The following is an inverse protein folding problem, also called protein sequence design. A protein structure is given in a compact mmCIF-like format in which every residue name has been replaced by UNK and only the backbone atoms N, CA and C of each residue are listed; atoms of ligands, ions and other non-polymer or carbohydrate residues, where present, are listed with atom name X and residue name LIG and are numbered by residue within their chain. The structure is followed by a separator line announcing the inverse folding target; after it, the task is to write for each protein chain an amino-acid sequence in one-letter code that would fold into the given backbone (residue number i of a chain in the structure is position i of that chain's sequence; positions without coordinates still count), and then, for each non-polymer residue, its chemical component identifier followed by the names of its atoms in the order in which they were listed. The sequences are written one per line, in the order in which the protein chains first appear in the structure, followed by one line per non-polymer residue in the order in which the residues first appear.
data_IF_042544633686
#
_entry.id   IF_042544633686
#
_cell.length_a   1.000
_cell.length_b   1.000
_cell.length_c   1.000
_cell.angle_alpha   90.00
_cell.angle_beta   90.00
_cell.angle_gamma   90.00
#
_symmetry.space_group_name_H-M   'P 1'
#
loop_
_entity.id
_entity.type
_entity.pdbx_description
1 polymer ?
#
# COMPACT_ATOMS: atom_id res chain seq x y z
N UNK A 1 -9.87 27.96 7.29
CA UNK A 1 -9.35 26.52 8.51
C UNK A 1 -9.44 25.58 8.51
N UNK A 2 -9.11 24.39 7.99
CA UNK A 2 -9.38 22.47 7.84
C UNK A 2 -9.84 22.30 6.68
N UNK A 3 -9.51 21.53 6.10
CA UNK A 3 -8.83 20.03 6.49
C UNK A 3 -7.95 19.07 5.87
N UNK A 4 -6.81 18.98 5.91
CA UNK A 4 -6.00 17.57 4.91
C UNK A 4 -6.80 16.78 4.71
N UNK A 5 -6.70 16.20 3.57
CA UNK A 5 -6.74 14.86 3.51
C UNK A 5 -6.95 14.74 2.24
N UNK A 6 -5.80 14.26 0.99
CA UNK A 6 -5.72 12.99 0.37
C UNK A 6 -4.49 12.90 0.09
N UNK A 7 -3.57 12.77 0.73
CA UNK A 7 -2.27 11.89 -0.03
C UNK A 7 -2.65 10.70 -0.23
N UNK A 8 -3.60 10.80 -1.74
CA UNK A 8 -3.50 9.61 -2.68
C UNK A 8 -2.32 9.35 -3.19
N UNK A 9 -1.28 8.56 -2.16
CA UNK A 9 -0.27 8.07 -2.20
C UNK A 9 -0.47 6.87 -4.05
N UNK A 10 -0.33 7.84 -5.03
CA UNK A 10 -0.30 7.17 -6.25
C UNK A 10 0.90 5.84 -6.08
N UNK A 11 0.16 4.69 -6.03
CA UNK A 11 0.75 3.53 -5.87
C UNK A 11 1.81 3.00 -6.92
N UNK A 12 2.72 3.45 -7.18
CA UNK A 12 3.89 3.26 -8.02
C UNK A 12 4.47 2.28 -8.00
N UNK A 13 5.01 1.63 -9.81
CA UNK A 13 5.75 0.81 -9.09
C UNK A 13 6.80 1.17 -8.71
N UNK A 14 6.90 -0.28 -7.54
CA UNK A 14 8.68 -0.04 -6.91
C UNK A 14 9.71 -0.66 -7.69
N UNK A 15 10.98 -0.38 -7.53
CA UNK A 15 11.96 -1.41 -7.72
C UNK A 15 12.31 -2.40 -6.48
N UNK A 16 12.68 -3.21 -6.68
CA UNK A 16 13.02 -4.60 -5.63
C UNK A 16 14.21 -4.55 -5.51
N UNK A 17 15.37 -3.86 -4.50
CA UNK A 17 16.69 -4.49 -4.61
C UNK A 17 16.86 -5.24 -3.59
N UNK A 18 17.86 -6.05 -3.54
CA UNK A 18 18.30 -6.89 -2.64
C UNK A 18 19.80 -6.50 -1.97
N UNK A 19 19.53 -5.82 -0.73
CA UNK A 19 20.99 -5.51 0.03
C UNK A 19 21.52 -6.45 0.82
N UNK A 20 23.15 -6.50 0.86
CA UNK A 20 23.80 -7.76 1.48
C UNK A 20 24.15 -6.75 2.21
N UNK A 21 24.41 -6.92 3.75
CA UNK A 21 25.31 -6.34 4.94
C UNK A 21 26.03 -7.13 5.55
N UNK A 22 27.38 -7.46 5.26
CA UNK A 22 27.79 -9.03 6.17
C UNK A 22 27.53 -10.01 5.07
N UNK A 23 27.07 -11.02 6.16
CA UNK A 23 26.47 -12.14 5.80
C UNK A 23 24.72 -11.77 5.68
N UNK A 24 23.89 -11.29 6.08
CA UNK A 24 22.86 -10.22 5.85
C UNK A 24 22.16 -10.12 4.73
N UNK A 25 20.77 -10.69 4.03
CA UNK A 25 20.25 -9.83 2.94
C UNK A 25 19.01 -9.74 3.47
N UNK A 26 18.61 -8.67 2.81
CA UNK A 26 17.33 -7.55 2.54
C UNK A 26 16.82 -7.12 1.58
N UNK A 27 15.68 -7.22 1.47
CA UNK A 27 14.63 -6.78 0.06
C UNK A 27 14.53 -5.70 0.22
N UNK A 28 14.56 -4.80 0.00
CA UNK A 28 14.15 -3.46 -0.38
C UNK A 28 13.15 -2.89 -1.15
N UNK A 29 12.11 -2.30 -1.29
CA UNK A 29 11.37 -1.73 -2.25
C UNK A 29 11.43 -0.11 -2.52
N UNK A 30 11.64 0.30 -3.66
CA UNK A 30 11.46 1.87 -3.57
C UNK A 30 11.11 2.35 -4.86
N UNK A 31 10.14 3.30 -4.45
CA UNK A 31 9.62 4.00 -5.75
C UNK A 31 10.26 5.50 -6.18
N UNK A 32 10.97 5.74 -5.43
CA UNK A 32 12.21 6.86 -5.66
C UNK A 32 13.18 6.99 -5.14
N UNK A 33 13.92 7.88 -5.51
CA UNK A 33 15.75 7.31 -5.10
C UNK A 33 15.75 8.06 -3.45
N UNK A 34 14.65 8.72 -3.22
CA UNK A 34 14.72 9.32 -1.57
C UNK A 34 13.95 8.07 -0.80
N UNK A 35 13.16 7.83 -1.63
CA UNK A 35 12.61 6.82 -0.60
C UNK A 35 13.98 5.40 -0.22
N UNK A 36 14.55 4.96 -1.48
CA UNK A 36 15.94 4.34 -1.31
C UNK A 36 16.99 5.21 -0.57
N UNK A 37 17.15 6.04 -0.47
CA UNK A 37 18.03 6.65 0.43
C UNK A 37 17.56 6.23 2.02
N UNK A 38 16.67 6.39 2.30
CA UNK A 38 15.82 6.40 3.78
C UNK A 38 15.81 5.23 3.98
N UNK A 39 15.44 4.27 3.18
CA UNK A 39 15.94 2.83 3.65
C UNK A 39 17.33 2.30 3.69
N UNK A 40 18.22 2.57 2.82
CA UNK A 40 19.50 2.32 2.62
C UNK A 40 20.11 3.00 4.14
N UNK A 41 19.83 4.45 4.61
CA UNK A 41 20.84 4.64 4.89
C UNK A 41 20.71 3.88 6.76
N UNK A 42 19.91 3.09 7.17
CA UNK A 42 19.97 2.68 8.30
C UNK A 42 20.62 1.22 8.25
N UNK A 43 21.13 0.70 6.79
CA UNK A 43 21.72 -0.59 6.74
C UNK A 43 22.72 -0.44 6.49
N UNK A 44 22.86 1.03 5.78
CA UNK A 44 24.58 0.81 5.35
C UNK A 44 25.62 1.72 6.68
N UNK A 45 24.46 2.25 7.85
CA UNK A 45 25.31 2.89 9.13
C UNK A 45 25.98 4.08 8.10
N UNK A 46 25.09 4.71 7.44
CA UNK A 46 25.46 6.26 6.76
C UNK A 46 24.53 7.50 7.19
N UNK A 47 25.11 8.54 7.02
CA UNK A 47 23.68 9.39 6.92
C UNK A 47 23.67 9.98 5.75
N UNK A 48 22.00 10.41 5.96
CA UNK A 48 21.40 10.80 4.62
C UNK A 48 22.16 11.40 3.64
N UNK A 49 22.78 12.24 4.10
CA UNK A 49 23.02 13.35 3.26
C UNK A 49 24.43 12.33 2.10
N UNK A 50 24.94 11.24 2.75
CA UNK A 50 26.29 10.99 2.22
C UNK A 50 25.49 9.66 1.13
N UNK A 51 24.06 8.80 2.04
CA UNK A 51 23.99 8.06 0.87
C UNK A 51 22.89 8.30 -0.22
N UNK A 52 22.44 9.74 -0.18
CA UNK A 52 21.35 10.26 -1.26
C UNK A 52 22.12 9.91 -2.55
N UNK A 53 23.50 10.69 -2.84
CA UNK A 53 23.41 10.20 -3.99
C UNK A 53 23.96 9.15 -4.58
N UNK A 54 24.39 7.99 -3.77
CA UNK A 54 24.50 7.23 -4.02
C UNK A 54 23.23 6.02 -4.31
N UNK A 55 22.04 6.66 -3.50
CA UNK A 55 20.51 6.32 -3.89
C UNK A 55 20.29 6.24 -5.07
N UNK A 56 20.30 7.99 -5.36
CA UNK A 56 20.33 8.45 -6.90
C UNK A 56 21.05 7.95 -7.99
N UNK A 57 22.66 6.92 -7.50
CA UNK A 57 23.25 6.39 -8.87
C UNK A 57 22.35 5.01 -9.04
N UNK A 58 22.38 4.52 -7.84
CA UNK A 58 21.59 3.25 -7.76
C UNK A 58 20.17 3.39 -8.92
N UNK A 59 19.41 4.31 -8.31
CA UNK A 59 17.91 4.25 -8.57
C UNK A 59 17.82 4.76 -10.46
N UNK A 60 19.16 5.72 -10.99
CA UNK A 60 18.85 5.92 -12.07
C UNK A 60 19.34 4.89 -12.94
N UNK A 61 20.52 4.36 -12.68
CA UNK A 61 21.32 3.40 -13.92
C UNK A 61 21.82 1.96 -13.45
N UNK A 62 22.24 2.02 -12.22
CA UNK A 62 23.40 0.84 -11.74
C UNK A 62 21.97 -0.09 -11.38
N UNK A 63 22.82 -1.21 -11.76
CA UNK A 63 22.35 -2.85 -11.94
C UNK A 63 22.83 -3.24 -10.55
N UNK A 64 23.60 -3.14 -10.12
CA UNK A 64 24.57 -3.59 -8.87
C UNK A 64 25.54 -2.34 -8.59
N UNK A 65 25.89 -2.50 -7.12
CA UNK A 65 26.53 -1.37 -6.55
C UNK A 65 27.05 -2.17 -5.28
N UNK A 66 28.44 -2.19 -5.56
CA UNK A 66 29.28 -3.12 -4.23
C UNK A 66 30.05 -1.93 -3.43
N UNK A 67 30.00 -2.15 -2.47
CA UNK A 67 30.74 -1.22 -0.93
C UNK A 67 31.67 -2.55 -0.40
N UNK A 68 32.28 -2.14 0.75
CA UNK A 68 33.72 -2.55 1.08
C UNK A 68 32.42 -3.59 2.25
N UNK A 69 31.63 -3.14 2.70
CA UNK A 69 31.09 -3.71 3.89
C UNK A 69 29.27 -4.24 3.16
N UNK A 70 29.27 -3.45 2.23
CA UNK A 70 27.77 -4.05 1.93
C UNK A 70 27.83 -3.89 0.10
N UNK A 71 26.39 -4.51 -0.49
CA UNK A 71 25.98 -4.25 -1.71
C UNK A 71 24.63 -4.28 -2.12
N UNK A 72 24.07 -3.74 -3.01
CA UNK A 72 22.60 -3.40 -3.86
C UNK A 72 23.19 -4.08 -4.76
N UNK A 73 21.75 -5.14 -5.14
CA UNK A 73 21.16 -5.57 -6.50
C UNK A 73 19.80 -4.56 -6.64
N UNK A 74 19.68 -4.63 -7.94
CA UNK A 74 18.70 -4.81 -8.33
C UNK A 74 17.98 -5.83 -8.86
N UNK A 75 16.95 -6.42 -8.39
CA UNK A 75 16.30 -7.79 -8.62
C UNK A 75 14.76 -7.99 -9.53
N UNK A 76 14.48 -6.78 -9.30
CA UNK A 76 13.34 -6.64 -9.88
C UNK A 76 12.03 -5.22 -9.78
N UNK A 77 10.95 -5.37 -10.83
CA UNK A 77 10.05 -4.39 -10.12
C UNK A 77 8.41 -5.07 -10.09
N UNK A 78 8.39 -4.71 -9.05
CA UNK A 78 7.07 -4.76 -8.23
C UNK A 78 6.17 -3.54 -8.88
N UNK A 79 5.41 -4.00 -9.96
CA UNK A 79 4.14 -3.58 -10.63
C UNK A 79 3.37 -3.52 -9.56
N UNK A 80 2.38 -2.34 -9.65
CA UNK A 80 1.33 -1.99 -8.73
C UNK A 80 0.43 -2.11 -10.07
N UNK A 81 -0.85 -3.21 -9.99
CA UNK A 81 -1.84 -2.76 -10.69
C UNK A 81 -3.08 -2.27 -9.53
N UNK A 82 -3.13 -1.41 -10.04
CA UNK A 82 -5.11 -0.70 -9.65
C UNK A 82 -5.82 -1.06 -9.87
N UNK A 83 -6.69 -1.69 -8.90
CA UNK A 83 -8.30 -2.76 -8.97
C UNK A 83 -8.72 -1.78 -9.88
N UNK A 84 -9.12 -1.82 -11.05
CA UNK A 84 -9.71 -0.98 -12.05
C UNK A 84 -11.34 -0.87 -11.62
N UNK A 85 -11.73 -2.36 -10.87
CA UNK A 85 -13.01 -2.97 -10.55
C UNK A 85 -13.38 -3.40 -8.81
N UNK A 86 -12.77 -2.31 -8.45
CA UNK A 86 -12.88 -2.64 -7.02
C UNK A 86 -13.87 -1.64 -6.94
N UNK A 87 -15.09 -1.91 -7.08
CA UNK A 87 -16.18 -1.32 -6.58
C UNK A 87 -16.54 -1.49 -5.22
N UNK A 88 -15.97 -0.23 -4.45
CA UNK A 88 -16.80 -0.03 -2.72
C UNK A 88 -18.10 -0.37 -2.68
N UNK A 89 -18.49 -1.32 -1.61
CA UNK A 89 -19.76 -1.36 -1.35
C UNK A 89 -21.14 0.00 -1.38
N UNK A 90 -20.56 0.67 -1.94
CA UNK A 90 -21.72 2.15 -1.47
C UNK A 90 -21.28 3.04 -2.97
N UNK A 91 -20.88 3.17 -3.79
CA UNK A 91 -21.38 3.65 -4.44
C UNK A 91 -22.05 3.00 -5.46
N UNK A 92 -23.25 3.82 -5.62
CA UNK A 92 -24.63 3.66 -6.51
C UNK A 92 -24.49 4.81 -7.44
N UNK A 93 -24.18 4.41 -8.51
CA UNK A 93 -24.08 5.60 -9.33
C UNK A 93 -25.74 5.61 -9.74
N UNK A 94 -26.28 7.20 -9.40
CA UNK A 94 -26.80 8.11 -9.70
C UNK A 94 -27.24 8.32 -10.94
N UNK A 95 -27.51 7.68 -11.78
CA UNK A 95 -28.25 7.55 -13.18
C UNK A 95 -29.08 8.46 -13.14
N UNK A 96 -28.54 9.53 -13.66
CA UNK A 96 -29.65 10.36 -13.92
C UNK A 96 -30.54 10.46 -15.35
N UNK A 97 -31.81 10.02 -14.64
CA UNK A 97 -32.60 9.30 -15.79
C UNK A 97 -33.57 8.64 -15.26
N UNK A 98 -35.14 9.68 -15.61
CA UNK A 98 -36.64 9.75 -15.44
C UNK A 98 -37.12 8.64 -15.07
N UNK A 99 -37.91 8.01 -14.08
CA UNK A 99 -39.33 8.81 -13.62
C UNK A 99 -39.99 7.65 -12.78
N UNK A 100 -40.15 7.97 -12.27
CA UNK A 100 -41.11 7.55 -10.44
C UNK A 100 -41.58 6.35 -11.06
N UNK A 101 -41.07 5.29 -10.60
CA UNK A 101 -41.78 3.57 -10.46
C UNK A 101 -42.14 3.74 -8.97
N UNK A 102 -43.54 3.17 -8.33
CA UNK A 102 -43.99 2.74 -7.08
C UNK A 102 -43.55 2.75 -5.63
N UNK A 103 -44.74 3.24 -5.25
CA UNK A 103 -44.31 3.11 -3.33
C UNK A 103 -43.74 1.26 -3.18
N UNK A 104 -42.41 1.03 -2.84
CA UNK A 104 -42.45 -0.26 -2.61
C UNK A 104 -43.27 -0.36 -1.41
N UNK A 105 -43.96 -1.30 -1.11
CA UNK A 105 -44.86 -1.80 0.06
C UNK A 105 -43.69 -2.28 1.49
N UNK A 106 -44.01 -1.65 2.54
CA UNK A 106 -43.58 -2.04 4.14
C UNK A 106 -43.25 -3.63 3.78
N UNK A 107 -41.46 -3.68 3.86
CA UNK A 107 -40.86 -5.00 4.25
C UNK A 107 -41.42 -5.43 5.91
N UNK A 108 -42.37 -5.84 6.05
CA UNK A 108 -42.49 -5.92 7.20
C UNK A 108 -41.29 -6.64 8.35
N UNK A 109 -41.33 -6.17 9.80
CA UNK A 109 -40.65 -6.61 11.11
C UNK A 109 -41.02 -7.78 10.92
N UNK A 110 -39.76 -8.73 10.59
CA UNK A 110 -39.35 -10.41 11.18
C UNK A 110 -39.42 -10.37 12.86
N UNK A 111 -40.77 -10.20 13.85
CA UNK A 111 -40.81 -10.22 14.94
C UNK A 111 -39.52 -11.86 15.25
N UNK A 112 -38.43 -11.41 15.52
CA UNK A 112 -37.46 -12.91 16.34
C UNK A 112 -38.34 -13.38 17.47
N UNK A 113 -38.89 -14.37 17.49
CA UNK A 113 -39.58 -15.40 18.92
C UNK A 113 -38.68 -15.12 19.83
N UNK A 114 -38.67 -14.51 21.00
CA UNK A 114 -38.22 -14.66 22.33
C UNK A 114 -37.96 -15.28 23.14
N UNK A 115 -38.02 -17.09 22.45
CA UNK A 115 -38.01 -17.85 22.95
C UNK A 115 -36.70 -18.83 23.40
N UNK A 116 -35.90 -18.36 23.69
CA UNK A 116 -34.29 -19.25 23.34
C UNK A 116 -33.49 -18.41 25.01
N UNK A 117 -34.21 -17.96 26.09
CA UNK A 117 -33.56 -17.65 27.26
C UNK A 117 -34.31 -18.43 28.37
N UNK A 118 -34.56 -19.30 28.66
CA UNK A 118 -34.90 -20.30 29.95
C UNK A 118 -35.26 -21.63 29.61
N UNK A 119 -34.40 -22.73 29.77
CA UNK A 119 -33.72 -22.60 31.13
C UNK A 119 -32.53 -23.45 30.87
N UNK A 120 -31.30 -22.99 31.63
CA UNK A 120 -30.14 -24.09 31.92
C UNK A 120 -29.46 -23.48 33.40
N UNK A 121 -30.15 -24.29 34.59
CA UNK A 121 -29.48 -23.90 35.62
C UNK A 121 -30.36 -24.34 36.89
N UNK A 122 -30.88 -26.11 37.21
CA UNK A 122 -30.13 -26.82 38.44
C UNK A 122 -30.74 -26.55 39.53
#
# INVERSE_FOLDING_TARGET
MSKKRTDKTMLADKIVYLVRVGSREFDVDAASADELADKLAPLAGLELAEITPIAQAIYGRAKRFDFEHWSVRRVGIRRFVADDGARLPSQTLHRKGRKPAAPVEEWGAVELPSDALSNSAS
#
